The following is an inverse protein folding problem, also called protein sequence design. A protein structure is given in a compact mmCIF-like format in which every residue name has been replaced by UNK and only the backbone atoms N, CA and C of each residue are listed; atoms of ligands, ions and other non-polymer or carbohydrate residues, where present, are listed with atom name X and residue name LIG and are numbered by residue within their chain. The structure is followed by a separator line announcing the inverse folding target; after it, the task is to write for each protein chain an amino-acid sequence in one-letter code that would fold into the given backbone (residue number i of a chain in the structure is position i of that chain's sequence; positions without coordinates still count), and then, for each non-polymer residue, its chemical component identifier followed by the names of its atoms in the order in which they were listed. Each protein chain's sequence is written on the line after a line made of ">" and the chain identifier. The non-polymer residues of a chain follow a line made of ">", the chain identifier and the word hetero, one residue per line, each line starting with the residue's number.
data_IF_413887711319
#
_entry.id   IF_413887711319
#
_cell.length_a   1.000
_cell.length_b   1.000
_cell.length_c   1.000
_cell.angle_alpha   90.00
_cell.angle_beta   90.00
_cell.angle_gamma   90.00
#
_symmetry.space_group_name_H-M   'P 1'
#
loop_
_entity.id
_entity.type
_entity.pdbx_description
1 polymer ?
#
# COMPACT_ATOMS: atom_id res chain seq x y z
N UNK A 1 10.83 0.52 9.52
CA UNK A 1 9.85 -0.67 9.76
C UNK A 1 9.67 -1.36 8.93
N UNK A 2 8.61 -2.30 9.46
CA UNK A 2 8.25 -3.80 8.57
C UNK A 2 6.88 -3.96 7.87
N UNK A 3 7.01 -3.49 6.60
CA UNK A 3 5.31 -3.27 6.08
C UNK A 3 5.15 -4.64 5.79
N UNK A 4 3.75 -4.97 5.56
CA UNK A 4 3.19 -6.38 5.55
C UNK A 4 2.21 -6.02 4.74
N UNK A 5 2.00 -6.72 3.44
CA UNK A 5 0.56 -7.03 2.26
C UNK A 5 -0.54 -7.62 3.40
N UNK A 6 -1.58 -7.29 3.10
CA UNK A 6 -2.80 -7.83 4.08
C UNK A 6 -4.13 -8.20 3.15
N UNK A 7 -4.97 -8.72 3.34
CA UNK A 7 -6.48 -8.65 2.53
C UNK A 7 -7.18 -7.69 3.66
N UNK A 8 -8.19 -7.68 3.15
CA UNK A 8 -9.15 -6.67 4.07
C UNK A 8 -9.45 -7.40 5.58
N UNK A 9 -9.49 -8.79 5.68
CA UNK A 9 -9.33 -9.51 6.76
C UNK A 9 -8.51 -9.46 8.00
N UNK A 10 -7.72 -8.85 7.14
CA UNK A 10 -5.99 -8.85 8.12
C UNK A 10 -5.47 -10.10 8.08
N UNK A 11 -5.52 -11.15 7.19
CA UNK A 11 -4.72 -11.87 6.60
C UNK A 11 -3.61 -11.67 5.90
N UNK A 12 -2.19 -11.93 6.30
CA UNK A 12 -1.05 -11.71 5.69
C UNK A 12 -0.69 -12.22 4.66
N UNK A 13 -0.09 -11.73 3.37
CA UNK A 13 0.91 -12.36 2.75
C UNK A 13 2.38 -13.00 2.82
N UNK A 14 2.76 -13.92 2.69
CA UNK A 14 4.32 -14.61 2.52
C UNK A 14 4.93 -13.45 1.96
N UNK A 15 5.95 -12.35 2.81
CA UNK A 15 6.54 -11.70 2.44
C UNK A 15 7.96 -12.19 1.89
N UNK A 16 8.95 -11.28 1.00
CA UNK A 16 10.28 -11.82 1.15
C UNK A 16 10.95 -11.16 0.52
N UNK A 17 12.58 -10.86 0.65
CA UNK A 17 13.62 -9.40 0.80
C UNK A 17 13.48 -9.26 -0.81
N UNK A 18 13.99 -8.25 -1.25
CA UNK A 18 13.34 -6.93 -0.48
C UNK A 18 12.39 -6.50 0.15
N UNK A 19 12.62 -6.47 1.30
CA UNK A 19 11.01 -6.07 2.21
C UNK A 19 11.35 -5.49 3.40
N UNK A 20 10.80 -3.83 3.66
CA UNK A 20 11.45 -3.10 4.44
C UNK A 20 11.11 -1.64 3.71
N UNK A 21 11.24 -0.78 5.34
CA UNK A 21 11.13 0.91 5.04
C UNK A 21 11.50 1.62 5.96
N UNK A 22 12.08 2.54 5.65
CA UNK A 22 12.78 3.67 6.66
C UNK A 22 11.48 4.54 6.70
N UNK A 23 11.56 5.44 7.69
CA UNK A 23 10.66 6.45 8.23
C UNK A 23 11.73 8.09 9.00
N UNK A 24 11.06 8.76 8.64
CA UNK A 24 11.70 10.30 9.35
C UNK A 24 10.15 10.97 9.99
N UNK A 25 10.12 11.44 11.05
CA UNK A 25 9.62 12.33 11.64
C UNK A 25 10.17 13.66 12.26
N UNK A 26 9.07 14.75 11.94
CA UNK A 26 9.55 16.17 11.97
C UNK A 26 8.23 16.37 13.00
N UNK A 27 8.19 16.83 13.91
CA UNK A 27 6.48 17.02 14.85
C UNK A 27 5.80 16.10 14.31
N UNK A 28 4.48 16.46 14.09
CA UNK A 28 3.77 15.24 14.17
C UNK A 28 3.75 15.10 12.31
N UNK A 29 4.80 15.42 11.31
CA UNK A 29 4.94 15.17 10.24
C UNK A 29 5.49 13.61 10.04
N UNK A 30 5.46 12.81 9.49
CA UNK A 30 5.72 11.20 9.10
C UNK A 30 5.90 11.16 7.59
N UNK A 31 7.20 10.82 6.84
CA UNK A 31 7.43 9.98 5.77
C UNK A 31 8.38 8.86 6.17
N UNK A 32 7.47 8.50 4.88
CA UNK A 32 7.70 6.71 4.91
C UNK A 32 8.27 6.55 3.55
N UNK A 33 9.09 5.71 3.58
CA UNK A 33 9.47 5.19 2.10
C UNK A 33 9.55 3.58 2.67
N UNK A 34 8.98 2.72 1.45
CA UNK A 34 9.31 0.87 1.28
C UNK A 34 9.55 0.58 0.14
N UNK A 35 9.97 -0.63 0.37
CA UNK A 35 9.77 -1.94 -0.90
C UNK A 35 9.24 -2.76 -0.26
N UNK A 36 8.03 -3.67 -0.81
CA UNK A 36 7.42 -4.47 -0.64
C UNK A 36 7.56 -5.72 -1.49
N UNK A 37 7.88 -6.76 -1.37
CA UNK A 37 7.67 -8.15 -2.23
C UNK A 37 7.05 -8.87 -1.41
N UNK A 38 5.82 -9.67 -2.35
CA UNK A 38 4.87 -10.37 -1.79
C UNK A 38 5.71 -12.21 -2.51
N UNK A 39 5.93 -13.11 -1.94
CA UNK A 39 6.76 -14.31 -2.65
C UNK A 39 5.31 -14.97 -2.38
N UNK A 40 4.39 -14.98 -1.75
CA UNK A 40 2.94 -16.48 -1.72
C UNK A 40 1.63 -15.07 -0.93
N UNK A 41 0.61 -15.65 -1.83
CA UNK A 41 -0.54 -15.34 -1.29
C UNK A 41 -1.61 -16.55 -0.42
N UNK A 42 -0.93 -17.38 -0.40
CA UNK A 42 -1.55 -18.72 0.49
C UNK A 42 -2.08 -17.92 1.93
N UNK A 43 -3.88 -18.06 2.06
CA UNK A 43 -4.64 -17.70 3.56
C UNK A 43 -4.98 -16.90 3.46
N UNK A 44 -5.11 -15.76 1.93
CA UNK A 44 -5.35 -14.33 1.80
C UNK A 44 -6.51 -14.57 0.69
N UNK A 45 -6.99 -13.61 0.74
CA UNK A 45 -8.34 -13.14 -0.09
C UNK A 45 -7.56 -12.38 -1.55
N UNK A 46 -7.53 -13.00 -2.62
CA UNK A 46 -6.76 -12.56 -3.69
C UNK A 46 -7.61 -11.67 -3.68
N UNK A 47 -8.78 -11.51 -4.23
CA UNK A 47 -9.79 -10.17 -4.87
C UNK A 47 -10.23 -9.03 -3.60
N UNK A 48 -9.71 -9.33 -2.36
CA UNK A 48 -9.31 -8.23 -1.71
C UNK A 48 -8.24 -7.15 -1.41
N UNK A 49 -8.77 -5.97 -1.67
CA UNK A 49 -7.92 -4.75 -1.34
C UNK A 49 -6.64 -5.12 -1.06
N UNK A 50 -5.71 -4.11 -1.70
CA UNK A 50 -4.23 -4.50 -0.82
C UNK A 50 -3.91 -3.58 0.61
N UNK A 51 -3.77 -4.20 1.61
CA UNK A 51 -3.48 -2.90 2.60
C UNK A 51 -2.11 -3.22 2.92
N UNK A 52 -1.32 -2.34 2.95
CA UNK A 52 0.18 -2.14 3.22
C UNK A 52 0.16 -1.82 4.79
N UNK A 53 0.51 -2.74 5.94
CA UNK A 53 0.20 -2.32 6.84
C UNK A 53 1.18 -2.43 7.95
N UNK A 54 1.69 -1.67 9.21
CA UNK A 54 2.75 -1.76 10.48
C UNK A 54 3.44 -0.21 9.65
N UNK A 55 2.60 1.13 9.43
CA UNK A 55 3.37 2.42 9.68
C UNK A 55 3.64 2.55 10.84
N UNK A 56 4.81 3.18 11.39
CA UNK A 56 5.50 3.37 12.56
C UNK A 56 5.13 4.35 13.66
N UNK A 57 3.26 4.63 13.18
CA UNK A 57 2.36 5.56 13.67
C UNK A 57 1.13 5.71 13.04
N UNK A 58 -0.02 5.62 13.77
CA UNK A 58 -1.09 5.66 13.45
C UNK A 58 -1.40 6.74 12.61
N UNK A 59 -2.18 7.27 11.52
CA UNK A 59 -2.34 8.25 10.68
C UNK A 59 -3.56 9.04 11.80
N UNK A 60 -3.81 10.31 11.47
CA UNK A 60 -4.93 11.14 12.14
C UNK A 60 -5.70 10.69 12.19
N UNK A 61 -7.23 11.05 12.93
CA UNK A 61 -8.59 10.83 12.72
C UNK A 61 -9.22 11.59 11.84
N UNK A 62 -8.34 12.74 10.89
CA UNK A 62 -8.89 13.11 10.26
C UNK A 62 -8.64 13.19 8.67
N UNK A 63 -9.68 13.03 7.81
CA UNK A 63 -9.69 12.97 6.54
C UNK A 63 -8.11 14.05 5.72
N UNK A 64 -8.54 15.25 6.11
CA UNK A 64 -7.69 16.08 5.31
C UNK A 64 -6.33 16.09 5.63
N UNK A 65 -5.88 15.26 6.83
CA UNK A 65 -4.57 14.76 7.36
C UNK A 65 -4.09 13.58 6.29
N UNK A 66 -4.93 12.92 5.60
CA UNK A 66 -4.17 11.88 5.12
C UNK A 66 -3.37 12.40 4.14
N UNK A 67 -2.34 10.34 4.54
CA UNK A 67 -1.16 11.33 3.70
C UNK A 67 -1.53 10.50 1.99
N UNK A 68 -1.22 11.28 0.68
CA UNK A 68 -0.62 10.87 -0.32
C UNK A 68 0.38 10.72 -1.05
N UNK A 69 0.72 9.70 -1.52
CA UNK A 69 2.26 9.57 -2.13
C UNK A 69 2.45 8.69 -3.33
N UNK A 70 3.62 8.66 -4.12
CA UNK A 70 3.77 8.16 -5.06
C UNK A 70 4.01 6.43 -4.92
N UNK A 71 3.55 5.83 -6.00
CA UNK A 71 3.89 3.84 -5.92
C UNK A 71 4.49 3.56 -7.57
N UNK A 72 5.91 2.98 -7.37
CA UNK A 72 5.96 2.23 -8.59
C UNK A 72 5.94 0.97 -7.99
N UNK A 73 4.85 0.00 -9.10
CA UNK A 73 4.82 -1.07 -8.74
C UNK A 73 5.97 -1.61 -10.45
N UNK A 74 6.51 -2.88 -10.05
CA UNK A 74 7.42 -3.88 -10.61
C UNK A 74 6.58 -4.50 -11.30
N UNK A 75 6.72 -5.29 -12.29
CA UNK A 75 6.01 -6.46 -12.50
C UNK A 75 4.82 -6.73 -12.47
N UNK A 76 3.55 -6.03 -12.43
CA UNK A 76 2.46 -6.13 -12.50
C UNK A 76 1.81 -6.52 -13.61
N UNK A 77 0.51 -7.63 -13.45
CA UNK A 77 -0.19 -7.54 -14.99
C UNK A 77 -1.55 -6.59 -15.05
N UNK A 78 -1.16 -5.26 -13.92
CA UNK A 78 -1.46 -4.52 -13.62
C UNK A 78 -1.50 -2.89 -15.19
N UNK A 79 -2.83 -2.92 -15.82
CA UNK A 79 -2.99 -2.36 -17.10
C UNK A 79 -3.32 -1.06 -16.93
N UNK A 80 -3.45 -0.44 -15.55
CA UNK A 80 -4.23 0.60 -15.46
C UNK A 80 -2.93 1.79 -15.53
N UNK A 81 -3.46 2.96 -15.78
CA UNK A 81 -2.80 4.37 -16.17
C UNK A 81 -1.89 4.84 -14.77
N UNK A 82 -2.55 4.93 -13.60
CA UNK A 82 -1.85 5.34 -12.57
C UNK A 82 -2.36 4.83 -11.00
N UNK A 83 -1.51 4.59 -10.08
CA UNK A 83 -1.40 4.55 -9.09
C UNK A 83 -1.21 5.09 -7.91
N UNK A 84 -1.69 5.55 -6.91
CA UNK A 84 -1.39 6.49 -5.82
C UNK A 84 -1.31 5.38 -4.52
N UNK A 85 -0.03 5.72 -3.49
CA UNK A 85 -0.36 5.34 -1.92
C UNK A 85 -1.30 6.40 -1.46
N UNK A 86 -2.28 6.06 -0.72
CA UNK A 86 -3.33 6.85 0.69
C UNK A 86 -3.03 6.22 1.45
N UNK A 87 -2.86 6.78 2.94
CA UNK A 87 -3.27 6.53 3.88
C UNK A 87 -4.76 6.52 4.46
N UNK A 88 -5.71 5.99 5.50
CA UNK A 88 -6.63 5.90 5.71
C UNK A 88 -6.94 6.28 6.99
N UNK A 89 -7.73 7.24 7.71
CA UNK A 89 -7.92 7.70 9.10
C UNK A 89 -7.60 6.52 10.06
N UNK A 90 -7.27 7.56 10.95
CA UNK A 90 -6.97 6.33 12.31
C UNK A 90 -6.16 5.04 12.03
N UNK A 91 -5.78 4.77 10.95
CA UNK A 91 -4.93 3.82 11.02
C UNK A 91 -3.32 3.42 10.77
N UNK A 92 -2.95 2.57 10.66
CA UNK A 92 -1.48 1.80 10.16
C UNK A 92 -1.14 0.85 9.46
N UNK A 93 -2.15 1.92 8.32
CA UNK A 93 -1.81 0.96 6.76
C UNK A 93 -1.84 1.97 5.57
N UNK A 94 -1.54 1.88 4.62
CA UNK A 94 -1.46 2.45 3.44
C UNK A 94 -2.16 1.74 2.32
N UNK A 95 -3.54 2.02 1.54
CA UNK A 95 -3.95 1.26 0.49
C UNK A 95 -3.39 2.04 -0.37
N UNK A 96 -2.96 1.23 -2.06
CA UNK A 96 -2.81 1.06 -3.22
C UNK A 96 -4.21 1.52 -4.24
N UNK A 97 -4.30 3.09 -4.29
CA UNK A 97 -5.93 3.04 -5.14
C UNK A 97 -5.08 3.58 -6.47
N UNK A 98 -6.40 2.68 -7.74
CA UNK A 98 -5.87 3.23 -8.78
C UNK A 98 -7.33 4.41 -9.71
N UNK A 99 -6.31 5.08 -10.07
CA UNK A 99 -6.94 6.03 -10.92
C UNK A 99 -7.02 5.58 -12.63
N UNK A 100 -8.11 4.91 -12.65
CA UNK A 100 -8.71 4.42 -14.02
C UNK A 100 -9.22 5.86 -14.48
N UNK A 101 -8.99 6.40 -15.69
CA UNK A 101 -9.43 7.04 -16.71
C UNK A 101 -10.36 7.33 -17.36
N UNK A 102 -10.73 5.63 -17.46
CA UNK A 102 -12.09 5.22 -18.57
C UNK A 102 -13.44 4.87 -18.09
N UNK A 103 -13.24 4.85 -16.47
CA UNK A 103 -14.70 4.67 -15.99
C UNK A 103 -14.89 5.65 -15.45
N UNK A 104 -16.20 6.25 -15.21
CA UNK A 104 -16.42 7.28 -14.23
C UNK A 104 -16.74 6.43 -12.62
N UNK A 105 -15.96 5.55 -12.30
CA UNK A 105 -16.10 4.68 -11.14
C UNK A 105 -14.70 5.07 -10.37
N UNK A 106 -15.63 5.65 -8.65
CA UNK A 106 -14.33 6.10 -8.14
C UNK A 106 -12.72 5.26 -7.50
N UNK A 107 -12.15 5.75 -7.28
CA UNK A 107 -10.96 5.26 -6.70
C UNK A 107 -11.16 4.17 -6.19
N UNK A 108 -10.55 3.20 -7.10
CA UNK A 108 -10.74 1.49 -6.61
C UNK A 108 -9.59 0.87 -6.14
N UNK A 109 -9.54 0.04 -5.03
CA UNK A 109 -8.27 -0.34 -4.28
C UNK A 109 -7.31 -1.29 -5.50
N UNK A 110 -6.52 -1.70 -5.05
CA UNK A 110 -5.32 -2.70 -6.11
C UNK A 110 -5.54 -3.70 -5.50
N UNK A 111 -6.35 -4.92 -5.75
CA UNK A 111 -6.62 -6.45 -5.01
C UNK A 111 -5.18 -6.38 -5.21
N UNK A 112 -4.99 -7.97 -4.23
CA UNK A 112 -3.65 -8.52 -3.71
C UNK A 112 -3.41 -8.95 -5.39
N UNK A 113 -4.34 -9.91 -6.02
CA UNK A 113 -4.27 -10.14 -7.07
C UNK A 113 -3.80 -9.56 -8.00
N UNK A 114 -4.06 -8.58 -8.28
CA UNK A 114 -3.32 -7.13 -9.31
C UNK A 114 -1.83 -7.20 -8.98
N UNK A 115 -2.02 -6.96 -7.54
CA UNK A 115 -0.25 -6.48 -7.20
C UNK A 115 0.38 -7.54 -7.51
N UNK A 116 -0.04 -8.97 -7.02
CA UNK A 116 1.09 -10.22 -6.87
C UNK A 116 0.80 -10.77 -8.07
N UNK A 117 0.39 -10.70 -9.32
CA UNK A 117 0.08 -11.22 -10.40
C UNK A 117 1.80 -11.73 -11.07
N UNK A 118 2.57 -11.33 -10.26
CA UNK A 118 4.40 -11.76 -10.86
C UNK A 118 4.89 -12.19 -9.57
N UNK A 119 5.12 -13.80 -9.65
CA UNK A 119 6.64 -14.40 -8.24
C UNK A 119 7.39 -13.28 -7.98
N UNK A 120 7.50 -11.93 -8.30
CA UNK A 120 8.54 -11.11 -8.02
C UNK A 120 8.16 -9.72 -8.01
N UNK A 121 6.63 -9.43 -7.94
CA UNK A 121 6.22 -7.81 -7.88
C UNK A 121 6.49 -7.85 -6.75
N UNK A 122 7.45 -6.23 -6.51
CA UNK A 122 7.68 -5.08 -6.07
C UNK A 122 6.74 -4.00 -5.74
N UNK A 123 6.23 -3.63 -5.32
CA UNK A 123 5.71 -2.14 -4.82
C UNK A 123 6.60 -1.05 -4.24
N UNK A 124 7.38 -0.30 -4.27
CA UNK A 124 8.11 0.63 -4.20
C UNK A 124 7.47 1.70 -3.74
N UNK A 125 6.85 2.70 -2.31
CA UNK A 125 6.27 3.28 -2.00
C UNK A 125 7.07 4.90 -1.35
N UNK A 126 6.68 6.00 -1.55
CA UNK A 126 7.16 7.38 -0.97
C UNK A 126 5.94 7.88 -0.67
N UNK A 127 5.12 8.06 0.82
CA UNK A 127 4.54 9.22 1.16
C UNK A 127 5.25 9.76 2.39
N UNK A 128 4.07 10.93 2.88
CA UNK A 128 3.86 11.71 3.86
C UNK A 128 2.68 11.82 4.41
N UNK A 129 2.58 11.96 5.83
CA UNK A 129 1.44 11.78 6.35
C UNK A 129 1.48 12.16 7.94
N UNK A 130 0.28 13.21 8.70
CA UNK A 130 -0.05 14.12 9.73
C UNK A 130 -0.32 12.72 10.67
N UNK A 131 0.28 12.64 12.21
CA UNK A 131 -0.25 11.84 13.60
C UNK A 131 -0.91 13.08 14.49
#
# INVERSE_FOLDING_TARGET
>A
WEPVVKDSSNNACVMTSPNGGYYTKVGNLVTVTAVVQISSTSGVTTSDGAKITGLPYNTNSTRMKAGVGAVRIQRSSYNNDYVVARTHENSDYILLEDQDSNTAVYEDNITIAELSAHTSTDATISLTYII
#
